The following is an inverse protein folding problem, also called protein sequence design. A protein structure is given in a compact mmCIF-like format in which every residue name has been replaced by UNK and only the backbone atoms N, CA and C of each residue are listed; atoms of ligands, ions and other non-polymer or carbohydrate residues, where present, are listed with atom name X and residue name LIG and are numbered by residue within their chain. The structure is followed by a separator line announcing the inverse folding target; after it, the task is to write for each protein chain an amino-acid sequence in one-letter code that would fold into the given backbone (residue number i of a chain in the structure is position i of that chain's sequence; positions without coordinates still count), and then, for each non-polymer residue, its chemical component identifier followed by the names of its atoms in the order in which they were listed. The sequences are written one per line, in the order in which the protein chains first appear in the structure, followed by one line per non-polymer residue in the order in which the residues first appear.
data_IF_635845081352
#
_entry.id   IF_635845081352
#
_cell.length_a   1.000
_cell.length_b   1.000
_cell.length_c   1.000
_cell.angle_alpha   90.00
_cell.angle_beta   90.00
_cell.angle_gamma   90.00
#
_symmetry.space_group_name_H-M   'P 1'
#
loop_
_entity.id
_entity.type
_entity.pdbx_description
1 polymer ?
#
# COMPACT_ATOMS: atom_id res chain seq x y z
N UNK A 1 -8.20 -5.02 -12.02
CA UNK A 1 -9.03 -6.23 -11.87
C UNK A 1 -8.25 -7.22 -12.14
N UNK A 2 -8.51 -8.13 -10.64
CA UNK A 2 -7.39 -9.49 -10.76
C UNK A 2 -8.16 -10.50 -11.27
N UNK A 3 -8.23 -10.25 -12.58
CA UNK A 3 -8.43 -11.23 -13.95
C UNK A 3 -7.83 -10.71 -15.61
N UNK A 4 -6.79 -9.71 -14.84
CA UNK A 4 -5.76 -9.09 -16.33
C UNK A 4 -4.34 -9.74 -16.04
N UNK A 5 -3.57 -9.72 -16.93
CA UNK A 5 -2.13 -10.14 -17.06
C UNK A 5 -1.51 -8.97 -16.93
N UNK A 6 -2.40 -7.25 -16.84
CA UNK A 6 -1.31 -6.06 -16.18
C UNK A 6 -2.04 -6.03 -15.16
N UNK A 7 -1.52 -5.10 -13.67
CA UNK A 7 -1.47 -4.69 -12.86
C UNK A 7 -2.47 -3.59 -12.87
N UNK A 8 -3.38 -3.66 -11.56
CA UNK A 8 -4.58 -1.98 -11.84
C UNK A 8 -3.78 -1.44 -11.29
N UNK A 9 -2.41 -1.07 -11.11
CA UNK A 9 -1.50 0.30 -11.16
C UNK A 9 -1.91 1.18 -11.41
N UNK A 10 -1.87 2.55 -10.72
CA UNK A 10 -2.39 3.76 -11.30
C UNK A 10 -1.74 4.77 -10.29
N UNK A 11 -1.81 6.34 -11.09
CA UNK A 11 -0.84 6.99 -10.16
C UNK A 11 0.90 6.48 -10.91
N UNK A 12 1.34 7.84 -11.07
CA UNK A 12 3.27 8.07 -11.02
C UNK A 12 3.47 8.31 -10.09
N UNK A 13 4.53 7.36 -9.34
CA UNK A 13 4.74 7.80 -8.14
C UNK A 13 6.49 8.47 -8.42
N UNK A 14 6.63 9.22 -7.65
CA UNK A 14 8.13 9.88 -7.80
C UNK A 14 9.59 8.96 -7.26
N UNK A 15 10.45 8.74 -8.10
CA UNK A 15 11.79 8.24 -7.91
C UNK A 15 12.41 8.75 -6.24
N UNK A 16 12.51 7.46 -5.43
CA UNK A 16 12.75 7.58 -3.92
C UNK A 16 14.49 7.63 -4.32
N UNK A 17 14.95 7.94 -2.67
CA UNK A 17 16.70 7.74 -3.13
C UNK A 17 17.54 7.10 -3.82
N UNK A 18 17.09 5.57 -4.49
CA UNK A 18 17.92 4.89 -4.99
C UNK A 18 17.75 5.13 -6.24
N UNK A 19 16.75 6.47 -6.45
CA UNK A 19 16.32 6.74 -8.23
C UNK A 19 15.38 5.94 -8.82
N UNK A 20 14.94 4.82 -8.24
CA UNK A 20 13.88 4.28 -8.77
C UNK A 20 12.45 4.52 -8.06
N UNK A 21 11.19 4.62 -8.93
CA UNK A 21 10.03 4.80 -8.06
C UNK A 21 9.54 3.56 -7.57
N UNK A 22 9.10 3.17 -6.49
CA UNK A 22 8.66 2.23 -5.62
C UNK A 22 7.36 1.90 -6.24
N UNK A 23 6.98 0.53 -6.30
CA UNK A 23 5.89 -0.06 -6.98
C UNK A 23 5.22 -1.45 -6.15
N UNK A 24 3.22 -1.05 -6.46
CA UNK A 24 2.82 -1.79 -5.45
C UNK A 24 2.13 -3.25 -6.46
N UNK A 25 2.29 -4.32 -6.07
CA UNK A 25 1.78 -5.73 -6.49
C UNK A 25 1.09 -6.46 -5.42
N UNK A 26 -0.05 -7.24 -5.57
CA UNK A 26 -0.97 -7.56 -5.22
C UNK A 26 -1.22 -9.36 -5.70
N UNK A 27 -1.26 -10.46 -4.50
CA UNK A 27 -1.37 -11.63 -4.54
C UNK A 27 -2.10 -12.21 -3.99
N UNK A 28 -2.69 -13.57 -4.29
CA UNK A 28 -3.93 -14.26 -4.19
C UNK A 28 -5.01 -14.03 -4.15
N UNK A 29 -6.37 -13.94 -3.28
CA UNK A 29 -7.65 -13.74 -4.17
C UNK A 29 -8.44 -12.69 -3.37
N UNK A 30 -8.87 -11.78 -4.74
CA UNK A 30 -9.86 -10.57 -3.86
C UNK A 30 -11.30 -11.36 -3.62
N UNK A 31 -11.59 -12.62 -2.97
CA UNK A 31 -12.63 -13.38 -3.03
C UNK A 31 -12.47 -13.08 -1.17
N UNK A 32 -13.31 -12.40 -0.38
CA UNK A 32 -13.35 -11.61 1.10
C UNK A 32 -13.07 -12.71 1.57
N UNK A 33 -13.97 -14.10 1.59
CA UNK A 33 -14.23 -15.30 2.54
C UNK A 33 -12.91 -16.47 2.21
N UNK A 34 -12.06 -16.24 1.28
CA UNK A 34 -10.68 -16.83 1.24
C UNK A 34 -9.83 -16.43 2.46
N UNK A 35 -10.03 -15.14 2.35
CA UNK A 35 -8.65 -14.42 3.49
C UNK A 35 -7.28 -14.35 2.88
N UNK A 36 -7.34 -14.61 1.80
CA UNK A 36 -5.71 -15.24 1.46
C UNK A 36 -5.31 -13.56 0.31
N UNK A 37 -5.17 -12.76 0.85
CA UNK A 37 -4.18 -11.33 0.52
C UNK A 37 -3.27 -10.48 1.02
N UNK A 38 -2.59 -10.50 -0.51
CA UNK A 38 -0.94 -9.84 0.25
C UNK A 38 -0.96 -8.67 -0.90
N UNK A 39 -0.63 -7.83 -0.22
CA UNK A 39 0.25 -6.56 -0.68
C UNK A 39 1.75 -6.88 -0.55
N UNK A 40 2.49 -6.19 -1.74
CA UNK A 40 3.95 -6.00 -1.68
C UNK A 40 4.18 -4.75 -2.20
N UNK A 41 4.74 -4.54 -1.65
CA UNK A 41 5.71 -2.83 -1.84
C UNK A 41 7.47 -3.34 -2.21
N UNK A 42 7.63 -3.02 -3.90
CA UNK A 42 9.09 -3.60 -4.29
C UNK A 42 9.71 -2.02 -4.73
N UNK A 43 11.16 -2.05 -5.11
CA UNK A 43 11.81 -1.01 -5.16
C UNK A 43 12.03 -0.23 -4.84
N UNK A 44 11.45 -0.45 -3.06
CA UNK A 44 12.25 0.81 -1.91
C UNK A 44 13.52 1.03 -1.44
N UNK A 45 13.49 1.79 -0.68
CA UNK A 45 14.99 2.12 -0.13
C UNK A 45 15.51 0.95 0.40
N UNK A 46 17.02 0.46 0.46
CA UNK A 46 17.24 -0.41 1.43
C UNK A 46 16.89 0.32 2.88
N UNK A 47 17.10 -1.16 4.16
CA UNK A 47 16.90 -0.96 5.37
C UNK A 47 16.31 0.18 5.97
N UNK A 48 14.81 0.46 4.80
CA UNK A 48 13.83 1.28 5.54
C UNK A 48 12.54 0.61 6.43
N UNK A 49 12.15 1.66 6.74
CA UNK A 49 10.82 1.30 7.44
C UNK A 49 9.66 1.75 6.74
N UNK A 50 8.56 0.75 6.35
CA UNK A 50 7.20 1.22 5.96
C UNK A 50 6.08 0.69 6.68
N UNK A 51 4.62 1.12 6.49
CA UNK A 51 3.67 -0.09 6.03
C UNK A 51 2.32 0.64 4.71
N UNK A 52 1.76 -0.28 4.66
CA UNK A 52 0.50 0.09 3.53
C UNK A 52 -0.92 0.93 4.29
N UNK A 53 -1.06 1.50 3.50
CA UNK A 53 -2.60 2.17 3.46
C UNK A 53 -3.82 2.04 2.64
N UNK A 54 -4.76 1.92 2.93
CA UNK A 54 -5.63 1.99 2.36
C UNK A 54 -6.84 2.75 1.75
N UNK A 55 -7.86 2.94 0.85
CA UNK A 55 -8.62 3.87 1.16
C UNK A 55 -9.64 3.87 0.16
N UNK A 56 -11.06 3.53 -0.37
CA UNK A 56 -12.06 3.51 -0.88
C UNK A 56 -12.15 4.69 -2.16
N UNK A 57 -11.53 5.70 -2.41
CA UNK A 57 -11.31 6.82 -2.83
C UNK A 57 -10.26 7.09 -3.88
N UNK A 58 -9.79 7.21 -4.92
CA UNK A 58 -8.41 7.68 -5.43
C UNK A 58 -8.12 9.00 -5.41
N UNK A 59 -7.11 9.64 -4.99
CA UNK A 59 -6.85 10.95 -4.65
C UNK A 59 -5.58 11.12 -5.60
N UNK A 60 -4.69 12.59 -5.00
CA UNK A 60 -3.95 12.99 -5.86
C UNK A 60 -3.38 14.50 -4.70
N UNK A 61 -2.20 13.89 -3.94
CA UNK A 61 -1.67 15.09 -2.96
C UNK A 61 -0.54 14.86 -3.07
N UNK A 62 0.11 15.79 -4.12
CA UNK A 62 1.57 15.63 -4.18
C UNK A 62 2.30 16.16 -2.44
N UNK A 63 3.73 15.45 -2.77
CA UNK A 63 4.87 15.86 -1.64
C UNK A 63 3.91 16.21 -0.09
N UNK A 64 2.78 15.04 -0.19
CA UNK A 64 2.12 15.19 1.53
C UNK A 64 2.61 15.44 2.63
N UNK A 65 2.47 16.03 3.15
CA UNK A 65 3.01 16.50 4.76
C UNK A 65 4.68 16.45 4.71
N UNK A 66 4.99 17.10 3.85
CA UNK A 66 6.34 16.75 3.90
C UNK A 66 7.33 15.98 3.17
N UNK A 67 6.79 14.52 2.57
CA UNK A 67 7.30 13.42 1.81
C UNK A 67 7.38 13.97 0.48
N UNK A 68 8.50 13.05 -0.11
CA UNK A 68 9.27 13.79 -1.79
C UNK A 68 8.21 12.63 -2.71
N UNK A 69 7.05 12.19 -2.07
CA UNK A 69 6.32 11.41 -2.75
C UNK A 69 5.44 11.54 -3.01
N UNK A 70 4.18 11.28 -3.96
CA UNK A 70 2.57 11.46 -4.11
C UNK A 70 1.72 10.80 -3.27
N UNK A 71 0.43 11.07 -2.57
CA UNK A 71 -0.57 10.38 -2.26
C UNK A 71 -1.66 10.17 -3.05
N UNK A 72 -1.34 8.37 -3.66
CA UNK A 72 -2.90 8.59 -4.44
C UNK A 72 -3.92 8.08 -4.47
N UNK A 73 -4.36 8.20 -2.82
CA UNK A 73 -5.47 7.86 -1.88
C UNK A 73 -6.43 9.08 -1.86
N UNK A 74 -8.32 9.02 -1.69
CA UNK A 74 -8.62 9.87 -1.46
C UNK A 74 -8.83 10.15 0.21
N UNK A 75 -9.94 10.38 0.61
CA UNK A 75 -10.45 10.38 2.23
C UNK A 75 -11.62 9.84 2.01
N UNK A 76 -11.72 9.30 3.20
CA UNK A 76 -10.64 8.88 4.41
C UNK A 76 -9.71 7.94 3.75
N UNK A 77 -8.65 7.54 4.59
CA UNK A 77 -8.13 6.78 4.26
C UNK A 77 -7.26 6.13 5.49
N UNK A 78 -6.60 4.63 5.25
CA UNK A 78 -6.60 4.18 6.50
C UNK A 78 -5.14 3.81 6.70
N UNK A 79 -4.81 3.28 7.78
CA UNK A 79 -3.14 2.36 7.69
C UNK A 79 -3.17 1.52 8.46
N UNK A 80 -2.91 0.58 7.86
CA UNK A 80 -2.10 -0.85 8.16
C UNK A 80 -0.92 -0.73 8.57
N UNK A 81 -0.62 -0.60 10.36
CA UNK A 81 0.28 0.02 11.33
C UNK A 81 0.23 -0.24 12.50
N UNK A 82 -0.96 -0.79 13.44
CA UNK A 82 -1.52 -1.03 14.40
C UNK A 82 -1.12 -2.84 14.66
N UNK A 83 0.11 -3.18 15.47
CA UNK A 83 0.15 -4.52 15.53
C UNK A 83 -1.05 -5.01 16.80
N UNK A 84 -1.03 -4.16 17.21
CA UNK A 84 -1.90 -4.56 19.08
C UNK A 84 -3.40 -5.14 18.66
N UNK A 85 -3.84 -4.44 18.00
CA UNK A 85 -5.29 -5.03 17.59
C UNK A 85 -5.37 -5.76 15.90
N UNK A 86 -3.94 -6.12 15.68
CA UNK A 86 -3.98 -7.17 14.51
C UNK A 86 -4.34 -6.35 13.27
N UNK A 87 -4.61 -5.41 12.86
CA UNK A 87 -5.28 -4.55 11.82
C UNK A 87 -3.84 -3.57 11.02
N UNK A 88 -2.71 -4.42 11.49
CA UNK A 88 -1.62 -3.91 11.00
C UNK A 88 -0.50 -4.16 11.21
N UNK A 89 0.76 -3.64 10.68
CA UNK A 89 2.26 -3.59 10.97
C UNK A 89 3.36 -3.04 10.61
N UNK A 90 4.13 -2.41 11.55
CA UNK A 90 5.38 -1.59 10.80
C UNK A 90 6.49 -2.89 10.51
N UNK A 91 6.87 -2.43 9.38
CA UNK A 91 7.53 -3.45 8.29
C UNK A 91 8.78 -3.14 7.76
N UNK A 92 9.41 -3.90 7.64
CA UNK A 92 11.13 -3.27 7.33
C UNK A 92 11.52 -4.04 5.54
N UNK A 93 11.89 -2.97 5.00
CA UNK A 93 12.47 -3.73 3.41
C UNK A 93 13.35 -4.05 3.39
N UNK A 94 14.89 -3.98 4.44
CA UNK A 94 15.41 -4.98 4.42
C UNK A 94 16.49 -4.85 2.80
N UNK A 95 17.20 -6.17 2.90
CA UNK A 95 18.30 -5.67 1.59
C UNK A 95 17.70 -5.93 0.22
N UNK A 96 16.74 -6.52 0.27
CA UNK A 96 15.91 -7.19 -0.50
C UNK A 96 15.14 -5.63 -1.48
N UNK A 97 15.11 -4.49 -0.76
CA UNK A 97 14.28 -3.17 -0.95
C UNK A 97 12.83 -3.83 -1.10
N UNK A 98 12.11 -4.42 -0.19
CA UNK A 98 10.41 -4.94 -0.26
C UNK A 98 10.13 -5.39 1.28
N UNK A 99 8.88 -5.15 1.02
CA UNK A 99 8.49 -6.03 2.01
C UNK A 99 6.87 -6.11 1.66
N UNK A 100 6.09 -7.46 2.23
CA UNK A 100 5.24 -7.89 2.28
C UNK A 100 3.99 -7.88 3.52
N UNK A 101 2.43 -7.65 2.99
CA UNK A 101 1.85 -7.94 3.95
C UNK A 101 0.48 -8.41 4.20
N UNK A 102 0.33 -9.31 4.53
CA UNK A 102 -1.23 -9.94 4.31
C UNK A 102 -2.52 -9.54 5.23
N UNK A 103 -2.77 -8.29 5.25
CA UNK A 103 -3.74 -8.23 5.79
C UNK A 103 -5.19 -9.21 6.36
N UNK A 104 -5.56 -9.21 7.35
CA UNK A 104 -6.96 -10.03 7.93
C UNK A 104 -8.31 -9.25 7.56
N UNK A 105 -9.05 -9.98 6.18
CA UNK A 105 -10.01 -9.26 5.41
C UNK A 105 -11.44 -9.39 6.29
N UNK A 106 -11.20 -10.16 7.27
CA UNK A 106 -12.17 -9.65 8.26
C UNK A 106 -11.81 -9.15 9.70
N UNK A 107 -10.63 -8.52 9.68
CA UNK A 107 -10.35 -7.33 10.47
C UNK A 107 -9.51 -6.42 10.10
N UNK A 108 -10.10 -5.37 9.58
CA UNK A 108 -9.53 -4.34 9.33
C UNK A 108 -9.47 -3.16 10.16
N UNK A 109 -8.89 -2.00 9.84
CA UNK A 109 -8.36 -0.97 10.88
C UNK A 109 -9.73 0.33 10.56
N UNK A 110 -10.09 0.62 11.91
CA UNK A 110 -11.06 1.21 12.36
C UNK A 110 -12.39 0.85 12.12
N UNK A 111 -12.79 -0.61 11.95
CA UNK A 111 -13.97 -1.07 11.65
C UNK A 111 -14.60 -1.36 10.75
N UNK A 112 -13.50 -1.20 9.68
CA UNK A 112 -14.05 -1.16 8.09
C UNK A 112 -14.19 -2.40 7.65
N UNK A 113 -15.04 -2.48 6.45
CA UNK A 113 -15.56 -3.72 5.95
C UNK A 113 -15.63 -3.87 4.51
N UNK A 114 -14.53 -4.64 3.81
CA UNK A 114 -14.93 -4.96 2.64
C UNK A 114 -16.47 -5.65 2.24
N UNK A 115 -17.00 -4.74 1.36
CA UNK A 115 -18.13 -5.17 0.39
C UNK A 115 -18.27 -6.20 -1.23
N UNK A 116 -18.80 -6.75 -1.00
CA UNK A 116 -18.77 -7.51 -2.21
C UNK A 116 -18.81 -6.55 -3.28
N UNK A 117 -18.36 -6.26 -4.54
CA UNK A 117 -18.35 -5.75 -5.69
C UNK A 117 -17.77 -3.86 -5.23
N UNK A 118 -17.17 -3.55 -4.11
CA UNK A 118 -16.69 -2.46 -3.96
C UNK A 118 -15.39 -2.81 -4.03
N UNK A 119 -14.85 -1.17 -4.66
CA UNK A 119 -13.36 -1.29 -5.24
C UNK A 119 -12.39 -0.48 -4.41
N UNK A 120 -11.59 -1.27 -3.74
CA UNK A 120 -10.62 0.02 -2.71
C UNK A 120 -8.77 -0.06 -3.38
N UNK A 121 -8.76 0.84 -3.06
CA UNK A 121 -6.73 1.53 -3.62
C UNK A 121 -6.21 1.57 -2.46
N UNK A 122 -4.89 0.90 -2.83
CA UNK A 122 -4.31 0.59 -1.48
C UNK A 122 -2.86 1.17 -2.18
N UNK A 123 -1.72 1.50 -1.24
CA UNK A 123 -0.27 2.20 -1.66
C UNK A 123 0.41 2.29 -0.08
N UNK A 124 1.86 1.87 -0.41
CA UNK A 124 2.55 1.80 0.74
C UNK A 124 3.80 3.56 0.75
N UNK A 125 3.38 3.13 1.92
CA UNK A 125 4.66 4.31 2.41
C UNK A 125 6.07 3.98 2.80
N UNK A 126 7.24 4.44 2.92
CA UNK A 126 8.00 4.48 3.46
C UNK A 126 8.98 5.73 3.49
N UNK A 127 10.15 5.36 5.09
CA UNK A 127 10.64 5.82 5.06
C UNK A 127 11.87 6.12 3.33
N UNK A 128 12.55 7.28 3.54
CA UNK A 128 13.30 7.26 2.34
C UNK A 128 14.82 8.26 2.73
N UNK A 129 15.69 7.86 1.59
CA UNK A 129 16.55 8.91 1.75
C UNK A 129 17.30 8.64 3.59
N UNK A 130 17.32 7.74 4.31
CA UNK A 130 17.80 7.49 5.51
C UNK A 130 16.86 7.82 6.38
N UNK A 131 15.94 7.99 5.97
CA UNK A 131 14.45 8.79 7.18
C UNK A 131 14.65 10.37 7.19
N UNK A 132 15.38 10.80 6.55
CA UNK A 132 15.58 11.88 6.46
C UNK A 132 13.98 12.71 5.45
N UNK A 133 13.66 11.83 4.65
CA UNK A 133 12.31 12.00 3.94
C UNK A 133 11.70 10.40 4.10
N UNK A 134 10.15 10.92 3.18
CA UNK A 134 9.18 9.69 2.98
C UNK A 134 9.31 9.88 1.67
N UNK A 135 8.67 8.45 0.61
CA UNK A 135 7.93 8.32 -0.20
C UNK A 135 6.84 7.45 -0.13
N UNK A 136 6.04 7.13 -1.45
CA UNK A 136 4.68 6.55 -1.46
C UNK A 136 5.02 5.87 -2.77
N UNK A 137 5.11 4.55 -2.74
CA UNK A 137 4.37 3.99 -4.39
C UNK A 137 3.34 4.45 -5.14
N UNK A 138 3.71 3.85 -6.28
CA UNK A 138 1.90 4.22 -7.00
C UNK A 138 0.80 3.23 -5.84
N UNK A 139 -0.07 3.53 -6.61
CA UNK A 139 -1.22 2.91 -6.45
C UNK A 139 -2.24 1.94 -6.98
N UNK A 140 -2.35 0.95 -6.17
CA UNK A 140 -3.22 -0.60 -6.91
C UNK A 140 -4.34 -0.29 -6.33
N UNK A 141 -5.56 -0.86 -7.26
CA UNK A 141 -7.00 -0.86 -7.39
C UNK A 141 -7.33 -2.10 -7.04
N UNK A 142 -8.23 -2.54 -6.30
CA UNK A 142 -8.83 -4.31 -6.35
C UNK A 142 -10.03 -4.02 -6.00
N UNK A 143 -11.24 -4.52 -6.83
CA UNK A 143 -12.40 -4.61 -6.46
C UNK A 143 -12.37 -6.28 -5.82
N UNK A 144 -12.95 -6.10 -4.78
CA UNK A 144 -13.48 -7.46 -3.74
C UNK A 144 -14.98 -8.01 -4.31
N UNK A 145 -15.27 -9.31 -3.96
CA UNK A 145 -16.01 -10.40 -4.28
C UNK A 145 -16.30 -11.43 -2.99
#
# INVERSE_FOLDING_TARGET
MLDSCSGPNYCTPNPNCSGQPAVMAVSGSPVITDNNFTLTANQLPLNEWGYFLMSESQGFIPNVGGSSGNLCLGFPFYRFNNASNGTGKVLFSGSGGTFSFSPDLTNLPQNVTFMIGETWNFQAWSRDCKGSTSNFTDGIEVMFR
#
